data_IF_183405806393
#
_entry.id   IF_183405806393
#
_cell.length_a   1.000
_cell.length_b   1.000
_cell.length_c   1.000
_cell.angle_alpha   90.00
_cell.angle_beta   90.00
_cell.angle_gamma   90.00
#
_symmetry.space_group_name_H-M   'P 1'
#
loop_
_entity.id
_entity.type
_entity.pdbx_description
1 polymer ?
#
# COMPACT_ATOMS: atom_id res chain seq x y z
N UNK A 1 -45.71 29.58 30.31
CA UNK A 1 -45.40 28.22 29.81
C UNK A 1 -44.77 28.47 28.19
N UNK A 2 -43.41 27.92 27.78
CA UNK A 2 -42.77 27.37 26.47
C UNK A 2 -41.32 27.26 26.55
N UNK A 3 -41.15 26.11 27.55
CA UNK A 3 -39.52 26.03 27.30
C UNK A 3 -39.39 25.42 26.14
N UNK A 4 -38.21 26.00 25.19
CA UNK A 4 -37.47 25.56 24.11
C UNK A 4 -36.16 25.28 24.20
N UNK A 5 -35.89 23.64 25.17
CA UNK A 5 -34.66 23.63 24.95
C UNK A 5 -33.74 23.09 24.18
N UNK A 6 -32.94 23.88 23.53
CA UNK A 6 -32.20 24.00 22.18
C UNK A 6 -30.94 22.72 22.42
N UNK A 7 -31.45 21.40 21.82
CA UNK A 7 -30.48 20.08 22.56
C UNK A 7 -29.22 21.10 21.28
N UNK A 8 -27.88 20.66 22.07
CA UNK A 8 -26.96 20.80 21.23
C UNK A 8 -26.69 19.37 20.49
N UNK A 9 -27.08 19.42 19.46
CA UNK A 9 -26.69 18.29 18.70
C UNK A 9 -25.38 17.81 18.40
N UNK A 10 -24.50 17.64 18.93
CA UNK A 10 -23.40 17.19 18.78
C UNK A 10 -22.71 16.26 17.09
N UNK A 11 -23.09 17.20 16.24
CA UNK A 11 -22.83 16.29 14.96
C UNK A 11 -21.19 15.33 14.82
N UNK A 12 -21.33 14.44 15.21
CA UNK A 12 -20.10 13.83 15.03
C UNK A 12 -19.64 13.58 13.43
N UNK A 13 -19.11 14.73 13.34
CA UNK A 13 -17.73 14.54 11.61
C UNK A 13 -17.19 13.28 11.66
N UNK A 14 -17.80 11.92 11.22
CA UNK A 14 -16.99 11.63 10.42
C UNK A 14 -15.80 11.89 9.43
N UNK A 15 -15.07 11.86 9.82
CA UNK A 15 -14.11 12.39 8.82
C UNK A 15 -13.64 11.01 7.98
N UNK A 16 -14.20 10.73 6.74
CA UNK A 16 -14.22 9.56 5.75
C UNK A 16 -12.92 10.62 4.92
N UNK A 17 -12.00 9.70 5.13
CA UNK A 17 -10.66 10.37 4.88
C UNK A 17 -10.70 9.35 3.39
N UNK A 18 -11.02 10.27 2.32
CA UNK A 18 -11.23 9.95 0.91
C UNK A 18 -9.73 10.10 0.30
N UNK A 19 -8.80 9.09 0.33
CA UNK A 19 -7.52 8.66 0.20
C UNK A 19 -7.73 8.84 -1.02
N UNK A 20 -6.84 9.85 -2.29
CA UNK A 20 -7.76 9.88 -3.47
C UNK A 20 -7.12 8.14 -4.09
N UNK A 21 -8.12 7.72 -5.03
CA UNK A 21 -7.69 6.53 -5.24
C UNK A 21 -6.76 6.51 -6.26
N UNK A 22 -5.96 5.67 -5.30
CA UNK A 22 -4.56 5.62 -5.98
C UNK A 22 -4.96 4.60 -6.88
N UNK A 23 -4.67 4.61 -8.15
CA UNK A 23 -4.98 3.35 -9.20
C UNK A 23 -3.75 2.49 -8.93
N UNK A 24 -4.59 1.31 -8.98
CA UNK A 24 -3.14 0.38 -8.62
C UNK A 24 -2.81 -0.58 -9.62
N UNK A 25 -1.68 0.29 -10.23
CA UNK A 25 -1.27 0.46 -11.50
C UNK A 25 0.44 -0.37 -10.90
N UNK A 26 0.77 -1.40 -11.71
CA UNK A 26 1.96 -2.38 -11.79
C UNK A 26 3.10 -1.56 -12.29
N UNK A 27 2.69 -0.34 -12.91
CA UNK A 27 4.29 0.47 -13.25
C UNK A 27 4.55 0.92 -12.40
N UNK A 28 3.32 1.30 -11.73
CA UNK A 28 3.98 1.80 -10.31
C UNK A 28 5.10 1.01 -9.27
N UNK A 29 5.25 -0.04 -9.49
CA UNK A 29 6.62 -0.81 -8.84
C UNK A 29 7.75 -1.03 -9.90
N UNK A 30 7.54 -0.22 -10.89
CA UNK A 30 9.24 0.11 -11.72
C UNK A 30 10.42 0.09 -11.02
N UNK A 31 10.34 0.81 -9.97
CA UNK A 31 12.02 1.05 -9.69
C UNK A 31 12.03 -0.28 -8.94
N UNK A 32 11.72 -0.85 -8.52
CA UNK A 32 11.50 -2.49 -7.64
C UNK A 32 12.01 -3.65 -8.40
N UNK A 33 11.78 -3.52 -10.20
CA UNK A 33 12.29 -4.82 -10.70
C UNK A 33 13.72 -4.63 -11.09
N UNK A 34 14.53 -4.36 -11.17
CA UNK A 34 16.03 -4.33 -11.03
C UNK A 34 16.57 -5.27 -9.79
N UNK A 35 16.03 -4.77 -8.37
CA UNK A 35 16.74 -5.74 -7.15
C UNK A 35 15.73 -6.91 -7.11
N UNK A 36 14.24 -7.05 -7.72
CA UNK A 36 13.60 -8.33 -7.66
C UNK A 36 14.42 -9.58 -8.68
N UNK A 37 14.83 -8.78 -9.64
CA UNK A 37 15.49 -9.86 -10.49
C UNK A 37 17.09 -9.88 -10.23
N UNK A 38 17.51 -9.16 -9.88
CA UNK A 38 19.29 -9.13 -9.48
C UNK A 38 19.22 -9.20 -8.03
N UNK A 39 19.07 -9.89 -7.21
CA UNK A 39 19.41 -9.64 -5.83
C UNK A 39 20.52 -9.66 -5.00
N UNK A 40 21.11 -9.65 -5.70
CA UNK A 40 22.98 -9.12 -4.95
C UNK A 40 22.72 -7.44 -4.81
N UNK A 41 21.48 -6.99 -5.88
CA UNK A 41 21.78 -5.40 -5.80
C UNK A 41 20.83 -5.50 -5.12
N UNK A 42 21.09 -4.11 -3.63
CA UNK A 42 19.62 -4.21 -2.58
C UNK A 42 18.89 -3.08 -3.16
N UNK A 43 17.88 -2.75 -2.19
CA UNK A 43 16.92 -2.10 -3.09
C UNK A 43 17.07 -0.24 -2.84
N UNK A 44 16.67 0.21 -4.27
CA UNK A 44 16.89 1.56 -4.03
C UNK A 44 15.93 2.55 -3.33
N UNK A 45 16.24 3.81 -2.57
CA UNK A 45 15.28 4.13 -1.97
C UNK A 45 14.25 4.66 -2.55
N UNK A 46 14.12 4.50 -4.01
CA UNK A 46 12.70 4.94 -5.03
C UNK A 46 12.11 3.69 -4.65
N UNK A 47 12.52 2.44 -4.92
CA UNK A 47 11.70 1.51 -4.66
C UNK A 47 11.27 0.97 -3.14
N UNK A 48 11.60 1.59 -2.39
CA UNK A 48 11.28 1.35 -1.11
C UNK A 48 9.97 1.98 -0.76
N UNK A 49 10.12 3.45 -1.01
CA UNK A 49 8.95 4.57 -1.32
C UNK A 49 7.83 3.80 -1.94
N UNK A 50 7.76 3.50 -3.48
CA UNK A 50 6.61 2.67 -4.40
C UNK A 50 6.38 1.45 -2.88
N UNK A 51 7.31 0.97 -2.75
CA UNK A 51 6.68 -0.35 -1.92
C UNK A 51 5.38 -0.12 -0.93
N UNK A 52 5.73 1.53 -0.05
CA UNK A 52 5.38 1.98 1.03
C UNK A 52 3.73 2.79 0.38
N UNK A 53 4.18 3.37 -0.58
CA UNK A 53 2.85 4.13 -1.12
C UNK A 53 2.09 3.23 -1.61
N UNK A 54 2.66 2.25 -2.27
CA UNK A 54 2.06 1.39 -3.25
C UNK A 54 0.73 0.11 -1.76
N UNK A 55 1.24 0.13 -0.80
CA UNK A 55 0.84 -0.66 0.81
C UNK A 55 -0.58 -1.42 0.40
N UNK A 56 -1.12 -0.23 0.35
CA UNK A 56 -3.48 -0.65 -0.43
C UNK A 56 -3.65 -1.15 -0.96
N UNK A 57 -2.50 -1.55 -2.39
CA UNK A 57 -2.81 -1.90 -3.80
C UNK A 57 -2.10 -3.36 -3.62
N UNK A 58 -1.34 -3.63 -2.39
CA UNK A 58 -0.29 -4.78 -2.55
C UNK A 58 -1.54 -6.19 -2.63
N UNK A 59 -2.30 -6.53 -1.79
CA UNK A 59 -2.88 -7.26 -1.95
C UNK A 59 -3.51 -7.78 -3.55
N UNK A 60 -4.18 -6.54 -4.01
CA UNK A 60 -4.31 -6.68 -5.64
C UNK A 60 -2.91 -6.98 -7.16
N UNK A 61 -2.12 -7.05 -6.46
CA UNK A 61 -0.97 -7.13 -7.31
C UNK A 61 -0.63 -8.65 -6.71
N UNK A 62 -0.69 -8.95 -5.29
CA UNK A 62 -0.62 -10.13 -4.83
C UNK A 62 -1.16 -11.25 -5.70
N UNK A 63 -2.26 -11.05 -5.83
CA UNK A 63 -3.77 -11.91 -6.63
C UNK A 63 -3.53 -11.25 -8.17
N UNK A 64 -2.49 -11.11 -8.63
CA UNK A 64 -2.63 -10.70 -10.18
C UNK A 64 -1.46 -11.86 -10.54
N UNK A 65 -2.01 -12.39 -11.77
CA UNK A 65 -1.70 -13.84 -11.99
C UNK A 65 -0.13 -13.80 -12.48
N UNK A 66 -0.22 -12.40 -13.38
CA UNK A 66 1.07 -11.91 -14.15
C UNK A 66 1.85 -11.67 -12.83
N UNK A 67 1.85 -10.83 -12.65
CA UNK A 67 3.04 -10.37 -11.06
C UNK A 67 2.95 -10.68 -9.75
N UNK A 68 1.61 -11.57 -9.08
CA UNK A 68 1.66 -11.76 -7.94
C UNK A 68 2.61 -13.11 -7.77
N UNK A 69 3.15 -13.83 -8.57
CA UNK A 69 3.95 -14.81 -8.59
C UNK A 69 5.60 -14.55 -8.21
N UNK A 70 5.74 -13.39 -8.61
CA UNK A 70 6.93 -12.58 -8.91
C UNK A 70 7.25 -11.82 -7.31
N UNK A 71 5.93 -11.17 -6.42
CA UNK A 71 5.90 -10.91 -5.41
C UNK A 71 5.98 -11.60 -4.21
N UNK A 72 5.28 -13.06 -4.41
CA UNK A 72 5.16 -14.16 -3.46
C UNK A 72 6.26 -14.77 -3.60
N UNK A 73 7.51 -14.72 -4.72
CA UNK A 73 8.49 -15.58 -4.44
C UNK A 73 9.68 -15.12 -3.48
N UNK A 74 10.63 -15.90 -2.93
CA UNK A 74 11.91 -15.49 -1.78
C UNK A 74 12.46 -14.27 -2.27
N UNK A 75 12.85 -13.74 -3.56
CA UNK A 75 12.82 -12.51 -3.49
C UNK A 75 12.20 -11.61 -3.36
N UNK A 76 11.20 -11.58 -3.99
CA UNK A 76 9.73 -10.66 -3.61
C UNK A 76 9.69 -10.67 -1.83
N UNK A 77 9.92 -11.53 -0.99
CA UNK A 77 9.67 -11.74 0.25
C UNK A 77 10.74 -10.87 0.76
N UNK A 78 12.15 -11.03 0.37
CA UNK A 78 13.64 -10.37 0.46
C UNK A 78 13.34 -9.05 0.29
N UNK A 79 12.65 -8.56 -0.52
CA UNK A 79 12.68 -7.13 -1.53
C UNK A 79 11.86 -6.48 0.24
N UNK A 80 10.71 -6.69 0.59
CA UNK A 80 9.91 -5.97 1.64
C UNK A 80 10.58 -6.34 2.88
N UNK A 81 11.56 -7.00 3.03
CA UNK A 81 12.42 -7.15 4.09
C UNK A 81 13.32 -5.80 4.44
N UNK A 82 14.22 -6.16 3.00
CA UNK A 82 15.13 -5.16 3.03
C UNK A 82 14.68 -3.86 2.91
N UNK A 83 13.74 -3.26 2.58
CA UNK A 83 12.48 -1.73 2.51
C UNK A 83 12.09 -1.83 4.13
N UNK A 84 12.32 -2.77 5.34
CA UNK A 84 11.65 -2.93 6.54
C UNK A 84 10.13 -2.61 6.46
N UNK A 85 9.55 -3.23 4.94
CA UNK A 85 7.88 -2.96 4.87
C UNK A 85 7.49 -3.99 4.98
N UNK A 86 5.95 -4.14 6.22
CA UNK A 86 5.67 -5.72 6.30
C UNK A 86 5.10 -6.14 5.09
N UNK A 87 5.21 -7.34 5.08
CA UNK A 87 4.43 -8.31 3.62
C UNK A 87 3.05 -8.33 4.23
N UNK A 88 2.10 -8.09 3.24
CA UNK A 88 0.92 -8.11 3.69
C UNK A 88 0.07 -9.27 4.09
N UNK A 89 -0.81 -9.03 4.70
CA UNK A 89 -1.73 -10.54 4.77
C UNK A 89 -3.01 -10.40 4.04
N UNK A 90 -2.96 -11.02 2.58
CA UNK A 90 -4.13 -10.99 1.92
C UNK A 90 -5.12 -12.12 1.84
#
# INVERSE_FOLDING_TARGET
MKLTAIGLVAMVTTVMQLSPTMACDVIDLQPCLLPIINPPEPPTASCCQALRDQGPCMCYFIKNTWIGPTIQAPNGHKLFADCNVPYPSC
#
